data_IF_687565609961
#
_entry.id   IF_687565609961
#
_cell.length_a   1.000
_cell.length_b   1.000
_cell.length_c   1.000
_cell.angle_alpha   90.00
_cell.angle_beta   90.00
_cell.angle_gamma   90.00
#
_symmetry.space_group_name_H-M   'P 1'
#
loop_
_entity.id
_entity.type
_entity.pdbx_description
1 polymer ?
#
# COMPACT_ATOMS: atom_id res chain seq x y z
N UNK A 1 -15.10 4.50 -24.11
CA UNK A 1 -14.80 3.31 -24.78
C UNK A 1 -14.65 3.11 -23.19
N UNK A 2 -15.36 1.64 -22.43
CA UNK A 2 -14.95 1.30 -21.04
C UNK A 2 -13.80 0.46 -21.15
N UNK A 3 -12.56 0.82 -20.99
CA UNK A 3 -11.26 0.08 -20.80
C UNK A 3 -11.76 -1.26 -20.12
N UNK A 4 -11.60 -2.53 -20.60
CA UNK A 4 -11.40 -3.77 -19.65
C UNK A 4 -10.73 -3.38 -18.48
N UNK A 5 -11.66 -4.04 -17.24
CA UNK A 5 -10.96 -4.04 -16.10
C UNK A 5 -9.59 -5.34 -16.20
N UNK A 6 -8.71 -4.86 -16.48
CA UNK A 6 -7.63 -6.57 -16.44
C UNK A 6 -7.74 -7.18 -17.53
N UNK A 7 -7.24 -8.32 -17.32
CA UNK A 7 -6.79 -9.70 -18.49
C UNK A 7 -8.41 -10.42 -18.15
N UNK A 8 -8.24 -11.58 -18.87
CA UNK A 8 -9.84 -12.08 -18.81
C UNK A 8 -9.51 -12.68 -17.23
N UNK A 9 -8.79 -13.45 -17.05
CA UNK A 9 -8.55 -13.85 -15.67
C UNK A 9 -8.53 -12.69 -14.10
N UNK A 10 -8.28 -11.26 -14.44
CA UNK A 10 -8.67 -10.65 -13.54
C UNK A 10 -10.51 -10.25 -13.32
N UNK A 11 -10.99 -10.46 -14.70
CA UNK A 11 -11.98 -10.09 -14.89
C UNK A 11 -13.11 -10.85 -14.36
N UNK A 12 -12.56 -12.28 -14.39
CA UNK A 12 -13.29 -13.69 -13.60
C UNK A 12 -13.33 -13.50 -12.11
N UNK A 13 -12.02 -13.24 -11.73
CA UNK A 13 -12.18 -12.77 -10.44
C UNK A 13 -12.90 -12.21 -9.85
N UNK A 14 -12.99 -10.77 -10.65
CA UNK A 14 -13.45 -9.46 -10.30
C UNK A 14 -15.07 -9.61 -10.55
N UNK A 15 -15.41 -11.01 -11.28
CA UNK A 15 -17.39 -11.33 -11.70
C UNK A 15 -17.76 -12.27 -10.21
N UNK A 16 -16.22 -13.16 -9.90
CA UNK A 16 -16.55 -13.86 -8.66
C UNK A 16 -16.82 -13.16 -7.21
N UNK A 17 -15.76 -12.19 -6.78
CA UNK A 17 -16.20 -11.59 -5.77
C UNK A 17 -17.55 -10.87 -5.93
N UNK A 18 -17.79 -10.11 -6.60
CA UNK A 18 -19.08 -9.85 -7.07
C UNK A 18 -20.58 -10.09 -7.29
N UNK A 19 -19.96 -11.44 -7.64
CA UNK A 19 -21.13 -12.19 -7.18
C UNK A 19 -21.09 -12.34 -5.75
N UNK A 20 -20.38 -12.81 -5.05
CA UNK A 20 -20.23 -13.34 -3.73
C UNK A 20 -21.27 -12.57 -3.10
N UNK A 21 -21.05 -10.99 -3.30
CA UNK A 21 -21.74 -9.85 -2.20
C UNK A 21 -23.17 -9.41 -3.36
N UNK A 22 -23.06 -10.25 -3.71
CA UNK A 22 -24.74 -9.85 -4.21
C UNK A 22 -25.48 -9.94 -3.65
N UNK A 23 -26.37 -9.10 -3.43
CA UNK A 23 -27.89 -9.21 -2.44
C UNK A 23 -27.25 -9.24 -0.83
N UNK A 24 -26.01 -8.30 -0.68
CA UNK A 24 -25.49 -8.68 0.94
C UNK A 24 -25.96 -7.63 1.18
N UNK A 25 -26.71 -7.10 2.31
CA UNK A 25 -27.39 -6.18 3.09
C UNK A 25 -25.77 -5.01 3.75
N UNK A 26 -24.73 -6.31 3.95
CA UNK A 26 -23.55 -5.70 4.99
C UNK A 26 -22.73 -4.86 4.11
N UNK A 27 -22.82 -4.92 2.99
CA UNK A 27 -21.65 -4.42 1.80
C UNK A 27 -22.52 -3.19 1.11
N UNK A 28 -22.19 -2.12 0.81
CA UNK A 28 -22.29 -0.84 0.17
C UNK A 28 -21.97 -0.78 -1.09
N UNK A 29 -20.68 -1.25 -1.15
CA UNK A 29 -20.40 -0.87 -2.56
C UNK A 29 -18.77 -2.70 -2.57
N UNK A 30 -18.40 -2.51 -3.63
CA UNK A 30 -17.30 -3.47 -4.11
C UNK A 30 -16.85 -2.47 -5.26
N UNK A 31 -15.46 -2.26 -5.07
CA UNK A 31 -14.37 -1.43 -5.81
C UNK A 31 -13.07 -2.16 -6.23
N UNK A 32 -12.19 -1.83 -7.46
CA UNK A 32 -10.88 -2.15 -7.71
C UNK A 32 -9.84 -1.02 -7.83
N UNK A 33 -8.95 -1.10 -7.14
CA UNK A 33 -8.17 -0.11 -7.55
C UNK A 33 -6.87 -0.47 -7.78
N UNK A 34 -5.32 0.42 -7.53
CA UNK A 34 -4.39 0.22 -7.77
C UNK A 34 -4.29 0.08 -9.58
N UNK A 35 -3.28 -1.06 -10.18
CA UNK A 35 -3.11 -1.24 -11.61
C UNK A 35 -3.94 -1.51 -12.57
N UNK A 36 -5.39 -2.24 -11.67
CA UNK A 36 -6.12 -2.61 -12.32
C UNK A 36 -7.53 -1.76 -12.63
N UNK A 37 -7.80 -0.89 -11.59
CA UNK A 37 -8.36 0.16 -11.33
C UNK A 37 -7.67 1.43 -12.59
N UNK A 38 -6.43 1.41 -12.49
CA UNK A 38 -6.00 2.68 -12.97
C UNK A 38 -5.96 1.89 -14.59
N UNK A 39 -6.35 0.96 -14.92
CA UNK A 39 -5.59 0.89 -16.39
C UNK A 39 -4.26 0.43 -16.93
N UNK A 40 -3.31 0.06 -15.99
CA UNK A 40 -1.95 0.01 -16.21
C UNK A 40 -1.83 -1.24 -15.75
N UNK A 41 -2.45 -2.17 -15.97
CA UNK A 41 -1.97 -3.63 -15.12
C UNK A 41 -1.34 -4.35 -16.51
N UNK A 42 -0.53 -5.39 -15.82
CA UNK A 42 0.10 -6.31 -16.67
C UNK A 42 -0.91 -7.73 -16.01
N UNK A 43 -0.44 -8.83 -16.68
CA UNK A 43 -0.63 -10.30 -16.68
C UNK A 43 -0.21 -10.71 -15.33
N UNK A 44 0.83 -10.50 -14.74
CA UNK A 44 1.28 -10.44 -13.23
C UNK A 44 0.64 -9.51 -12.51
N UNK A 45 -0.27 -8.37 -12.50
CA UNK A 45 -0.57 -7.61 -11.47
C UNK A 45 -1.79 -7.91 -10.71
N UNK A 46 -1.63 -8.16 -9.20
CA UNK A 46 -3.13 -8.50 -8.42
C UNK A 46 -4.06 -7.69 -8.70
N UNK A 47 -5.39 -7.64 -7.96
CA UNK A 47 -6.24 -7.33 -7.90
C UNK A 47 -6.49 -6.72 -6.10
N UNK A 48 -6.41 -5.79 -6.47
CA UNK A 48 -6.71 -4.52 -5.20
C UNK A 48 -8.71 -4.46 -5.04
N UNK A 49 -8.82 -5.38 -3.90
CA UNK A 49 -10.08 -5.09 -3.58
C UNK A 49 -10.99 -4.01 -2.95
N UNK A 50 -11.30 -2.81 -3.03
CA UNK A 50 -11.73 -2.09 -1.35
C UNK A 50 -13.64 -2.51 -1.61
N UNK A 51 -13.30 -3.57 -0.61
CA UNK A 51 -15.32 -3.60 0.03
C UNK A 51 -15.74 -2.71 1.03
N UNK A 52 -16.52 -2.05 0.30
CA UNK A 52 -17.41 -0.89 1.41
C UNK A 52 -18.35 -1.55 2.18
N UNK A 53 -18.60 -1.24 3.13
CA UNK A 53 -19.48 -2.18 4.41
C UNK A 53 -20.73 -0.92 5.13
N UNK A 54 -21.72 -1.68 5.00
CA UNK A 54 -22.26 -0.39 6.44
C UNK A 54 -21.44 -0.45 7.75
N UNK A 55 -22.30 0.76 8.40
CA UNK A 55 -21.27 0.83 9.27
C UNK A 55 -21.38 0.12 10.70
N UNK A 56 -22.24 -0.83 10.62
CA UNK A 56 -22.33 -1.46 11.71
C UNK A 56 -22.16 -2.44 11.28
N UNK A 57 -21.92 -2.84 10.15
CA UNK A 57 -21.23 -4.31 9.81
C UNK A 57 -19.99 -4.95 10.54
N UNK A 58 -19.95 -6.37 10.86
CA UNK A 58 -18.83 -6.48 11.60
C UNK A 58 -18.56 -7.60 10.38
N UNK A 59 -17.14 -7.77 9.98
CA UNK A 59 -16.64 -8.25 9.17
C UNK A 59 -15.58 -9.26 9.63
N UNK A 60 -15.54 -10.40 9.60
CA UNK A 60 -14.14 -11.44 9.72
C UNK A 60 -13.65 -11.84 8.34
N UNK A 61 -12.33 -11.48 8.41
CA UNK A 61 -11.73 -11.66 7.03
C UNK A 61 -11.47 -12.77 6.72
N UNK A 62 -10.87 -13.43 7.26
CA UNK A 62 -10.37 -14.86 7.79
C UNK A 62 -11.47 -15.73 6.76
N UNK A 63 -12.98 -15.43 7.57
CA UNK A 63 -14.08 -16.32 6.98
C UNK A 63 -14.77 -16.07 5.93
N UNK A 64 -13.96 -14.41 5.41
CA UNK A 64 -14.69 -13.97 4.34
C UNK A 64 -13.92 -14.65 2.84
N UNK A 65 -12.94 -14.79 3.31
CA UNK A 65 -11.73 -15.12 2.55
C UNK A 65 -11.86 -17.06 2.04
N UNK A 66 -12.57 -17.85 3.26
CA UNK A 66 -12.99 -19.08 3.41
C UNK A 66 -13.74 -19.51 2.57
N UNK A 67 -15.14 -18.26 2.24
CA UNK A 67 -16.40 -18.54 2.27
C UNK A 67 -16.23 -18.09 0.46
N UNK A 68 -15.35 -16.89 0.00
CA UNK A 68 -14.90 -16.94 -1.43
C UNK A 68 -14.56 -17.67 -2.20
N UNK A 69 -13.64 -18.10 -1.54
CA UNK A 69 -12.32 -18.96 -1.89
C UNK A 69 -12.15 -20.42 -1.59
N UNK A 70 -12.30 -20.95 -0.51
CA UNK A 70 -12.36 -22.18 0.07
C UNK A 70 -10.93 -22.43 -0.29
N UNK A 71 -10.87 -23.73 -0.66
CA UNK A 71 -9.50 -24.92 -0.39
C UNK A 71 -8.55 -24.26 -2.02
N UNK A 72 -9.13 -22.96 -2.66
CA UNK A 72 -8.76 -22.42 -4.12
C UNK A 72 -7.62 -21.49 -3.44
N UNK A 73 -7.56 -20.95 -1.91
CA UNK A 73 -6.68 -20.24 -0.91
C UNK A 73 -5.35 -20.52 -0.80
N UNK A 74 -4.69 -21.03 -1.41
CA UNK A 74 -3.52 -21.53 -0.68
C UNK A 74 -2.56 -20.68 0.52
N UNK A 75 -2.93 -19.33 -0.11
CA UNK A 75 -1.74 -18.91 1.08
C UNK A 75 -2.97 -17.93 1.41
N UNK A 76 -3.47 -17.58 2.95
CA UNK A 76 -4.58 -16.37 2.80
C UNK A 76 -3.76 -15.66 4.84
N UNK A 77 -3.19 -14.37 4.24
CA UNK A 77 -3.02 -13.90 5.27
C UNK A 77 -3.59 -12.33 5.82
N UNK A 78 -4.79 -13.36 6.60
CA UNK A 78 -5.82 -12.05 7.19
C UNK A 78 -5.41 -11.59 8.58
N UNK A 79 -6.09 -10.06 8.19
CA UNK A 79 -5.92 -8.68 8.88
C UNK A 79 -6.79 -8.77 10.02
N UNK A 80 -6.73 -7.73 10.67
CA UNK A 80 -8.28 -7.42 11.58
C UNK A 80 -9.37 -6.46 10.28
N UNK A 81 -8.98 -5.67 9.43
CA UNK A 81 -9.95 -5.58 7.92
C UNK A 81 -9.84 -5.95 6.76
N UNK A 82 -8.45 -6.50 6.31
CA UNK A 82 -7.77 -6.93 5.34
C UNK A 82 -7.14 -8.38 5.00
N UNK A 83 -6.65 -8.61 3.87
CA UNK A 83 -6.39 -10.16 3.53
C UNK A 83 -5.35 -10.15 2.15
N UNK A 84 -4.34 -10.51 2.36
CA UNK A 84 -3.84 -11.24 1.06
C UNK A 84 -3.93 -12.55 0.84
N UNK A 85 -4.44 -12.27 -0.05
CA UNK A 85 -4.21 -13.31 -0.60
C UNK A 85 -3.90 -14.54 -2.16
N UNK A 86 -3.24 -15.62 -1.84
CA UNK A 86 -2.92 -16.17 -3.51
C UNK A 86 -3.57 -17.85 -3.93
N UNK A 87 -4.30 -17.57 -4.76
CA UNK A 87 -4.77 -18.68 -5.23
C UNK A 87 -3.90 -20.07 -5.81
N UNK A 88 -4.56 -21.49 -5.73
CA UNK A 88 -3.85 -22.02 -6.71
C UNK A 88 -3.30 -21.83 -7.95
N UNK A 89 -4.24 -21.03 -8.66
CA UNK A 89 -4.18 -20.73 -10.26
C UNK A 89 -2.69 -19.61 -10.17
N UNK A 90 -2.18 -18.96 -8.97
CA UNK A 90 -1.12 -17.88 -8.74
C UNK A 90 -1.69 -16.28 -9.42
N UNK A 91 -3.44 -16.16 -9.18
CA UNK A 91 -3.42 -14.90 -8.81
C UNK A 91 -3.44 -14.44 -7.54
N UNK A 92 -3.31 -13.07 -7.26
CA UNK A 92 -2.97 -12.63 -6.14
C UNK A 92 -3.61 -11.41 -5.75
N UNK A 93 -4.49 -11.30 -4.89
CA UNK A 93 -5.73 -10.40 -4.45
C UNK A 93 -5.40 -10.13 -3.16
N UNK A 94 -5.48 -8.54 -2.48
CA UNK A 94 -5.74 -7.86 -1.34
C UNK A 94 -7.14 -7.44 -1.90
N UNK A 95 -7.69 -7.57 -0.37
CA UNK A 95 -9.54 -6.92 -0.03
C UNK A 95 -9.02 -6.74 0.90
N UNK A 96 -9.50 -5.25 1.57
CA UNK A 96 -9.95 -4.47 2.13
C UNK A 96 -11.22 -4.34 2.46
N UNK A 97 -12.14 -4.55 4.01
CA UNK A 97 -13.36 -4.67 4.31
C UNK A 97 -13.49 -3.47 5.07
N UNK A 98 -14.57 -2.49 4.96
CA UNK A 98 -14.60 -0.88 5.87
C UNK A 98 -15.77 0.12 5.61
N UNK A 99 -15.86 0.63 6.44
CA UNK A 99 -17.17 1.59 6.35
C UNK A 99 -16.42 2.74 5.53
N UNK A 100 -17.61 3.06 4.73
CA UNK A 100 -17.13 4.27 3.95
C UNK A 100 -15.97 5.50 4.65
N UNK A 101 -16.89 5.70 5.88
CA UNK A 101 -15.60 6.67 6.21
C UNK A 101 -14.57 6.75 6.36
N UNK A 102 -13.88 5.53 6.75
CA UNK A 102 -12.84 4.99 6.93
C UNK A 102 -11.77 4.48 5.54
N UNK A 103 -12.97 4.73 4.34
CA UNK A 103 -11.86 4.57 2.75
C UNK A 103 -10.84 5.28 2.83
N UNK A 104 -9.36 4.76 2.50
CA UNK A 104 -8.07 4.82 2.26
C UNK A 104 -8.12 6.26 1.37
N UNK A 105 -7.27 7.23 1.39
CA UNK A 105 -6.90 8.29 0.93
C UNK A 105 -5.69 8.13 -0.36
N UNK A 106 -5.65 6.54 -0.55
CA UNK A 106 -4.77 6.49 -1.66
C UNK A 106 -5.39 5.54 -2.93
N UNK A 107 -6.99 5.24 -2.50
CA UNK A 107 -6.96 4.77 -3.43
C UNK A 107 -7.97 5.67 -4.86
N UNK A 108 -7.67 6.99 -4.37
CA UNK A 108 -8.36 8.36 -5.36
C UNK A 108 -8.75 7.93 -7.04
N UNK A 109 -7.79 7.97 -7.67
CA UNK A 109 -7.45 8.53 -8.94
C UNK A 109 -7.86 7.09 -9.67
N UNK A 110 -7.62 5.89 -8.77
CA UNK A 110 -7.14 4.60 -9.24
C UNK A 110 -8.97 3.81 -9.11
N UNK A 111 -9.99 4.73 -8.34
CA UNK A 111 -10.44 3.62 -8.19
C UNK A 111 -11.56 3.44 -9.09
N UNK A 112 -12.11 2.17 -9.40
CA UNK A 112 -13.53 2.17 -9.96
C UNK A 112 -14.34 1.40 -9.13
N UNK A 113 -15.89 1.49 -8.98
CA UNK A 113 -16.58 0.90 -8.54
C UNK A 113 -17.60 -0.30 -9.25
N UNK A 114 -17.08 -1.32 -9.12
CA UNK A 114 -17.37 -2.60 -9.82
C UNK A 114 -19.03 -3.12 -9.63
N UNK A 115 -19.54 -3.14 -8.26
CA UNK A 115 -20.56 -3.26 -7.77
C UNK A 115 -21.29 -2.83 -6.54
N UNK A 116 -22.66 -2.19 -6.12
CA UNK A 116 -23.05 -1.39 -4.88
C UNK A 116 -23.91 -0.25 -5.42
N UNK A 117 -23.93 0.26 -4.33
CA UNK A 117 -24.71 1.44 -4.12
C UNK A 117 -23.71 2.71 -3.95
N UNK A 118 -22.70 2.53 -4.00
CA UNK A 118 -21.66 3.88 -4.03
C UNK A 118 -20.99 4.07 -5.23
N UNK A 119 -20.51 4.81 -5.86
CA UNK A 119 -20.20 5.69 -6.70
C UNK A 119 -18.31 5.83 -6.62
N UNK A 120 -17.63 6.02 -7.63
CA UNK A 120 -15.85 6.16 -7.63
C UNK A 120 -15.85 7.49 -6.69
N UNK A 121 -16.83 8.53 -7.00
CA UNK A 121 -16.83 9.79 -6.17
C UNK A 121 -16.71 10.06 -5.00
N UNK A 122 -17.96 9.31 -4.60
CA UNK A 122 -18.48 9.08 -2.78
C UNK A 122 -17.01 8.68 -2.98
N UNK A 123 -16.20 7.81 -2.93
CA UNK A 123 -15.15 6.60 -2.24
C UNK A 123 -13.81 7.78 -2.33
N UNK A 124 -13.56 8.46 -3.04
CA UNK A 124 -12.90 9.29 -3.46
C UNK A 124 -13.10 10.69 -2.54
N UNK A 125 -14.59 11.28 -2.74
CA UNK A 125 -14.79 12.01 -1.25
C UNK A 125 -14.11 11.75 0.07
N UNK A 126 -14.76 10.61 0.36
CA UNK A 126 -14.48 9.88 2.08
C UNK A 126 -13.01 10.03 1.82
N UNK A 127 -12.39 9.59 1.07
CA UNK A 127 -10.89 9.08 0.93
C UNK A 127 -9.82 10.65 1.13
N UNK A 128 -10.19 12.07 0.49
CA UNK A 128 -10.04 12.80 0.64
C UNK A 128 -10.25 13.44 2.01
N UNK A 129 -11.30 13.21 2.84
CA UNK A 129 -11.57 13.49 4.02
C UNK A 129 -10.64 13.15 5.20
N UNK A 130 -10.73 11.65 5.16
CA UNK A 130 -9.60 11.31 5.35
C UNK A 130 -8.02 11.66 5.10
N UNK A 131 -7.73 12.26 4.25
CA UNK A 131 -6.14 12.66 4.36
C UNK A 131 -6.01 13.12 5.24
N UNK A 132 -5.96 13.10 7.00
CA UNK A 132 -4.81 13.64 7.67
C UNK A 132 -3.66 13.60 7.21
N UNK A 133 -3.00 14.85 6.30
CA UNK A 133 -1.43 15.03 6.06
C UNK A 133 -0.94 14.53 7.39
N UNK A 134 0.03 13.17 6.86
CA UNK A 134 0.82 12.66 8.36
C UNK A 134 1.73 13.96 8.24
N UNK A 135 1.68 15.04 9.01
CA UNK A 135 2.50 15.90 9.68
C UNK A 135 3.89 15.60 8.98
N UNK A 136 4.49 16.28 7.83
CA UNK A 136 5.86 16.50 7.07
C UNK A 136 6.93 16.34 8.36
N UNK A 137 6.89 17.33 9.01
CA UNK A 137 7.73 16.90 10.47
C UNK A 137 7.80 15.52 10.87
N UNK A 138 6.68 14.70 11.31
CA UNK A 138 6.21 13.81 11.62
C UNK A 138 7.32 12.30 10.58
N UNK A 139 6.90 12.81 9.25
CA UNK A 139 7.50 11.93 8.08
C UNK A 139 9.17 11.72 8.10
N UNK A 140 9.59 13.15 8.78
CA UNK A 140 10.87 13.47 8.48
C UNK A 140 11.55 13.03 9.80
N UNK A 141 10.73 12.56 10.45
CA UNK A 141 11.48 12.31 11.86
C UNK A 141 11.37 10.49 11.76
N UNK A 142 10.67 9.90 11.07
CA UNK A 142 10.38 8.76 11.01
C UNK A 142 11.34 7.95 10.21
N UNK A 143 11.94 8.77 8.56
CA UNK A 143 12.85 8.60 7.98
C UNK A 143 14.12 8.74 8.50
N UNK A 144 14.85 9.97 9.50
CA UNK A 144 16.01 10.38 9.90
C UNK A 144 15.66 8.76 11.16
N UNK A 145 14.99 8.47 11.87
CA UNK A 145 15.48 7.13 12.62
C UNK A 145 15.66 5.75 11.79
N UNK A 146 14.63 5.67 10.88
CA UNK A 146 15.43 4.32 9.55
C UNK A 146 16.67 4.64 9.18
N UNK A 147 17.12 6.01 9.18
CA UNK A 147 18.39 6.05 8.12
C UNK A 147 19.48 5.49 9.60
N UNK A 148 19.10 6.15 11.18
CA UNK A 148 19.96 5.77 12.22
C UNK A 148 20.15 4.42 12.27
N UNK A 149 19.05 3.72 11.55
CA UNK A 149 19.27 2.57 12.05
C UNK A 149 20.14 1.57 11.01
N UNK A 150 19.54 1.99 10.05
CA UNK A 150 20.25 1.43 8.70
C UNK A 150 21.74 1.51 8.84
N UNK A 151 22.35 2.95 9.57
CA UNK A 151 24.05 2.85 9.33
C UNK A 151 24.57 2.38 10.46
N UNK A 152 23.59 1.88 11.86
CA UNK A 152 23.79 0.83 12.99
C UNK A 152 23.99 -0.76 12.24
N UNK A 153 23.00 -0.75 11.53
CA UNK A 153 23.29 -2.24 10.88
C UNK A 153 24.21 -2.30 9.99
N UNK A 154 24.67 -1.51 9.58
CA UNK A 154 26.10 -1.27 8.45
C UNK A 154 27.40 -1.35 9.49
N UNK A 155 26.98 -0.62 10.55
CA UNK A 155 28.46 -0.88 11.28
C UNK A 155 28.37 -2.26 12.34
N UNK A 156 27.19 -3.01 12.06
CA UNK A 156 27.63 -4.15 12.84
C UNK A 156 27.23 -5.29 11.54
N UNK A 157 27.44 -4.96 10.28
CA UNK A 157 27.89 -5.93 8.94
C UNK A 157 26.47 -6.69 8.92
N UNK A 158 25.34 -6.03 9.62
CA UNK A 158 23.60 -6.78 9.18
C UNK A 158 23.33 -5.96 8.21
N UNK A 159 23.70 -6.51 6.85
CA UNK A 159 23.57 -6.15 5.64
C UNK A 159 21.71 -6.02 5.42
N UNK A 160 21.45 -7.17 5.93
CA UNK A 160 19.54 -7.24 4.95
C UNK A 160 19.09 -6.47 5.89
N UNK A 161 18.89 -5.87 7.38
CA UNK A 161 18.61 -5.26 8.06
C UNK A 161 18.40 -3.38 7.71
N UNK A 162 19.88 -3.28 7.03
CA UNK A 162 20.13 -2.21 6.38
C UNK A 162 19.49 -1.53 5.01
N UNK A 163 19.88 -2.91 4.24
CA UNK A 163 18.68 -3.06 3.00
C UNK A 163 17.28 -2.44 3.19
N UNK A 164 16.66 -3.52 4.01
CA UNK A 164 15.29 -3.15 4.39
C UNK A 164 15.02 -1.93 4.94
N UNK A 165 15.90 -1.25 6.17
CA UNK A 165 15.53 0.66 6.50
C UNK A 165 15.94 1.33 5.14
N UNK A 166 16.46 1.04 4.30
CA UNK A 166 16.75 1.82 3.29
C UNK A 166 15.69 1.93 2.58
N UNK A 167 15.27 0.40 2.32
CA UNK A 167 13.72 0.60 1.23
C UNK A 167 12.55 1.58 2.01
N UNK A 168 12.66 1.47 3.36
CA UNK A 168 11.28 2.15 4.36
C UNK A 168 11.90 3.55 4.01
N UNK A 169 13.18 4.27 3.87
CA UNK A 169 13.51 5.47 3.73
C UNK A 169 12.91 5.39 2.36
N UNK A 170 13.46 4.98 1.18
CA UNK A 170 13.39 5.15 0.07
C UNK A 170 10.97 5.17 -0.51
N UNK A 171 10.89 4.65 0.34
CA UNK A 171 8.89 4.52 0.08
C UNK A 171 8.50 5.58 0.99
N UNK A 172 9.16 5.74 1.84
CA UNK A 172 8.26 7.04 2.90
C UNK A 172 9.13 8.72 1.47
N UNK A 173 9.89 8.54 1.06
CA UNK A 173 10.16 9.79 0.13
C UNK A 173 9.45 9.98 -0.65
N UNK A 174 9.14 8.62 -1.46
CA UNK A 174 8.04 8.31 -2.79
C UNK A 174 6.86 8.87 -1.88
N UNK A 175 6.38 8.73 -1.23
CA UNK A 175 4.85 8.99 -0.28
C UNK A 175 5.34 10.78 -0.15
N UNK A 176 5.73 10.80 0.36
CA UNK A 176 6.54 12.65 0.80
C UNK A 176 5.99 13.42 -0.62
N UNK A 177 7.01 13.30 -1.75
CA UNK A 177 7.20 13.54 -3.02
C UNK A 177 5.58 13.34 -3.55
N UNK A 178 4.50 12.37 -3.60
CA UNK A 178 3.64 12.48 -3.80
C UNK A 178 3.78 11.55 -5.82
N UNK A 179 4.82 11.15 -6.26
CA UNK A 179 5.10 10.57 -7.43
C UNK A 179 5.94 9.84 -7.24
N UNK A 180 5.78 8.31 -8.11
CA UNK A 180 6.49 6.97 -8.23
C UNK A 180 8.15 7.70 -8.35
N UNK A 181 8.69 6.99 -7.81
CA UNK A 181 10.03 7.06 -7.59
C UNK A 181 10.98 6.29 -8.62
N UNK A 182 12.06 6.84 -9.14
CA UNK A 182 13.07 6.99 -10.17
C UNK A 182 13.87 6.04 -9.34
N UNK A 183 14.07 6.35 -8.19
CA UNK A 183 15.13 6.12 -7.41
C UNK A 183 15.64 4.32 -7.41
N UNK A 184 16.58 4.31 -8.00
CA UNK A 184 17.52 3.22 -8.58
C UNK A 184 18.38 3.00 -7.06
N UNK A 185 18.56 2.14 -6.21
CA UNK A 185 19.01 1.46 -5.12
C UNK A 185 19.63 0.13 -5.52
N UNK A 186 20.80 -0.18 -5.33
CA UNK A 186 21.54 -1.14 -5.44
C UNK A 186 21.58 -1.66 -4.27
N UNK A 187 20.73 -2.74 -3.46
CA UNK A 187 20.75 -3.90 -3.11
C UNK A 187 22.07 -4.61 -2.40
N UNK A 188 22.84 -4.63 -3.14
CA UNK A 188 24.73 -4.72 -3.19
C UNK A 188 25.52 -3.74 -2.73
N UNK A 189 24.69 -2.41 -2.71
CA UNK A 189 25.95 -1.92 -1.79
C UNK A 189 24.43 -0.92 -1.00
N UNK A 190 24.17 -1.47 -0.10
CA UNK A 190 23.42 -0.62 1.16
C UNK A 190 24.17 0.74 1.86
N UNK A 191 24.87 0.48 1.36
CA UNK A 191 25.67 1.92 2.15
C UNK A 191 25.91 3.39 1.04
N UNK A 192 26.14 2.98 -0.19
CA UNK A 192 25.89 3.58 -1.63
C UNK A 192 24.27 4.01 -1.53
N UNK A 193 23.39 3.10 -1.21
CA UNK A 193 22.29 3.64 -1.50
C UNK A 193 21.45 4.66 -0.59
N UNK A 194 21.89 4.31 1.32
CA UNK A 194 21.71 5.31 1.88
C UNK A 194 22.20 7.11 1.71
N UNK A 195 23.27 6.48 1.08
CA UNK A 195 24.24 7.86 1.16
C UNK A 195 23.07 8.84 -0.53
N UNK A 196 22.79 7.81 -1.33
CA UNK A 196 21.86 8.14 -2.32
C UNK A 196 20.19 8.64 -1.65
N UNK A 197 19.77 8.02 -0.63
CA UNK A 197 18.46 8.42 -0.29
C UNK A 197 18.66 9.73 1.05
N UNK A 198 19.78 10.06 1.69
CA UNK A 198 20.00 10.85 2.39
C UNK A 198 20.65 12.25 1.65
N UNK A 199 21.00 12.28 0.48
CA UNK A 199 21.42 13.57 -0.50
C UNK A 199 20.03 13.74 -1.03
N UNK A 200 19.31 12.99 -1.53
CA UNK A 200 17.64 13.75 -1.92
C UNK A 200 16.82 14.05 -0.97
N UNK A 201 17.18 13.31 0.55
CA UNK A 201 16.05 13.74 1.22
C UNK A 201 16.57 15.17 1.62
N UNK A 202 18.13 15.65 1.47
CA UNK A 202 18.65 16.98 2.15
C UNK A 202 18.19 17.93 1.17
N UNK A 203 18.39 17.49 -0.39
CA UNK A 203 18.30 18.44 -1.61
C UNK A 203 16.84 19.03 -1.41
N UNK A 204 16.19 18.04 -1.16
CA UNK A 204 14.04 18.37 -1.27
C UNK A 204 13.42 19.15 -0.13
N UNK A 205 14.32 19.09 0.91
CA UNK A 205 13.46 19.16 2.99
C UNK A 205 14.58 19.86 3.88
N UNK A 206 14.08 21.31 3.74
CA UNK A 206 15.05 21.98 4.69
C UNK A 206 14.87 21.24 6.15
N UNK A 207 16.06 20.53 6.43
CA UNK A 207 16.15 19.67 7.79
C UNK A 207 16.69 20.93 8.57
N UNK A 208 16.03 21.03 9.70
CA UNK A 208 16.59 21.38 11.02
C UNK A 208 18.13 20.87 11.54
N UNK A 209 18.85 22.08 11.89
CA UNK A 209 20.47 21.47 12.37
C UNK A 209 20.37 20.45 12.73
N UNK A 210 19.67 19.95 13.95
CA UNK A 210 20.13 18.66 15.07
C UNK A 210 19.64 17.29 13.94
N UNK A 211 18.63 17.60 13.09
CA UNK A 211 18.42 16.66 11.74
C UNK A 211 20.17 16.14 11.15
N UNK A 212 20.04 17.50 10.70
CA UNK A 212 21.31 17.57 9.97
C UNK A 212 22.51 16.56 10.43
N UNK A 213 22.68 17.07 12.19
CA UNK A 213 24.09 16.31 12.49
C UNK A 213 23.56 15.40 12.78
N UNK A 214 22.59 14.81 13.37
CA UNK A 214 22.13 13.25 13.42
C UNK A 214 22.54 12.47 11.95
N UNK A 215 22.48 12.67 10.61
CA UNK A 215 22.44 12.19 9.54
C UNK A 215 23.68 12.46 8.90
N UNK A 216 24.29 13.33 8.97
CA UNK A 216 25.35 13.79 9.16
C UNK A 216 26.76 12.61 9.49
N UNK A 217 26.21 12.32 10.96
CA UNK A 217 27.08 11.39 11.48
C UNK A 217 27.25 9.93 11.01
N UNK A 218 28.78 9.95 10.47
CA UNK A 218 29.27 9.02 10.16
C UNK A 218 29.37 7.95 11.17
N UNK A 219 29.73 8.45 12.61
CA UNK A 219 30.07 7.94 13.83
C UNK A 219 29.11 6.96 14.48
N UNK A 220 29.06 5.72 14.59
CA UNK A 220 27.69 4.73 15.08
C UNK A 220 27.55 4.82 16.46
N UNK A 221 28.81 5.75 17.02
CA UNK A 221 29.20 5.32 18.58
C UNK A 221 28.16 6.72 19.28
N UNK A 222 27.65 6.13 19.95
CA UNK A 222 26.91 6.99 21.26
C UNK A 222 28.31 8.42 21.65
#
# INVERSE_FOLDING_TARGET
>A
MDQALGSPAHQALIAHVVAHYAGDDRIRAVAVFGSVGAGTWHELSDVDFDVVTEDSARVDPGAEIAALFGPRAVIALAGADTADVVLESREELSVRWHPLRTTSPNIGATVRVVAGRLSAADLVAAGDGNRSRPDEARRLDAIARDAIYAQKALARGKRWEAVAAVERIRRSLTDLRGRRDDLRLDPADPAGALATVLTELQADYALGPQRQALLGSQDPRP
#
